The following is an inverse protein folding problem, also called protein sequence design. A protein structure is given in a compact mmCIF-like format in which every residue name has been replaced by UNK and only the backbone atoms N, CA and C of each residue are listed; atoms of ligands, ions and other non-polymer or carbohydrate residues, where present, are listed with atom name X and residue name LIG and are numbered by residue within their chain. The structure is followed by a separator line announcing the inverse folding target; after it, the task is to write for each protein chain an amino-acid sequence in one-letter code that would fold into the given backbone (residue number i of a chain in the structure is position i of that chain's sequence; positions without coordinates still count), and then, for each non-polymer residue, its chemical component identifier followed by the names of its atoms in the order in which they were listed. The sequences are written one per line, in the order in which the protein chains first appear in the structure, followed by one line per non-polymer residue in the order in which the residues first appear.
data_IF_265152945250
#
_entry.id   IF_265152945250
#
_cell.length_a   1.000
_cell.length_b   1.000
_cell.length_c   1.000
_cell.angle_alpha   90.00
_cell.angle_beta   90.00
_cell.angle_gamma   90.00
#
_symmetry.space_group_name_H-M   'P 1'
#
loop_
_entity.id
_entity.type
_entity.pdbx_description
1 polymer ?
#
# COMPACT_ATOMS: atom_id res chain seq x y z
N UNK A 1 33.40 36.95 -5.53
CA UNK A 1 33.12 35.81 -4.43
C UNK A 1 31.70 35.30 -4.48
N UNK A 2 30.87 35.78 -5.58
CA UNK A 2 29.78 35.54 -5.32
C UNK A 2 29.15 33.38 -6.36
N UNK A 3 30.18 32.78 -7.10
CA UNK A 3 30.19 31.66 -7.79
C UNK A 3 30.35 30.28 -6.88
N UNK A 4 30.98 30.88 -5.58
CA UNK A 4 31.40 29.19 -5.08
C UNK A 4 30.17 29.64 -3.70
N UNK A 5 29.90 30.39 -3.19
CA UNK A 5 28.64 30.77 -2.44
C UNK A 5 27.21 30.29 -2.69
N UNK A 6 27.21 30.39 -4.12
CA UNK A 6 26.28 29.87 -4.77
C UNK A 6 26.19 28.52 -5.41
N UNK A 7 27.46 27.88 -5.61
CA UNK A 7 27.65 26.29 -5.29
C UNK A 7 27.13 25.72 -4.20
N UNK A 8 27.67 26.62 -3.15
CA UNK A 8 27.69 25.64 -1.83
C UNK A 8 26.17 25.81 -1.83
N UNK A 9 25.23 26.83 -1.50
CA UNK A 9 23.83 26.76 -1.13
C UNK A 9 23.22 25.71 -2.58
N UNK A 10 23.52 25.50 -3.29
CA UNK A 10 22.87 24.57 -4.48
C UNK A 10 23.23 22.92 -4.17
N UNK A 11 24.83 22.83 -3.26
CA UNK A 11 25.06 21.74 -3.13
C UNK A 11 23.93 20.88 -2.10
N UNK A 12 23.78 22.05 -0.68
CA UNK A 12 22.82 21.89 0.74
C UNK A 12 21.58 22.00 0.13
N UNK A 13 20.70 22.29 -0.77
CA UNK A 13 19.45 22.06 -1.00
C UNK A 13 19.16 21.20 -2.14
N UNK A 14 20.21 20.35 -2.91
CA UNK A 14 20.48 18.96 -3.37
C UNK A 14 20.30 18.11 -2.65
N UNK A 15 21.46 18.32 -1.48
CA UNK A 15 21.21 17.26 -0.34
C UNK A 15 20.63 17.08 0.52
N UNK A 16 19.05 18.01 0.75
CA UNK A 16 18.02 17.88 1.71
C UNK A 16 17.01 17.87 1.14
N UNK A 17 16.65 17.59 -0.73
CA UNK A 17 15.87 17.13 -1.54
C UNK A 17 16.30 15.73 -1.62
N UNK A 18 17.78 15.83 -1.37
CA UNK A 18 17.91 13.98 -1.69
C UNK A 18 17.43 13.05 -0.41
N UNK A 19 17.68 13.75 0.85
CA UNK A 19 17.02 13.02 2.12
C UNK A 19 15.53 13.42 2.20
N UNK A 20 14.73 13.92 1.42
CA UNK A 20 13.45 14.29 1.29
C UNK A 20 12.54 13.26 0.62
N UNK A 21 13.22 13.06 -0.97
CA UNK A 21 13.13 11.43 -1.57
C UNK A 21 13.03 10.36 -1.03
N UNK A 22 14.04 9.98 0.25
CA UNK A 22 14.52 8.71 0.48
C UNK A 22 13.41 8.95 2.22
N UNK A 23 13.11 9.86 2.60
CA UNK A 23 11.98 9.96 3.62
C UNK A 23 10.66 9.28 2.81
N UNK A 24 10.37 10.15 2.16
CA UNK A 24 8.96 9.90 0.67
C UNK A 24 9.26 8.81 0.79
N UNK A 25 10.25 7.93 0.07
CA UNK A 25 10.33 6.42 -0.09
C UNK A 25 10.32 5.82 1.42
N UNK A 26 10.39 6.31 2.57
CA UNK A 26 10.21 5.42 3.80
C UNK A 26 8.55 5.66 3.89
N UNK A 27 8.28 6.72 4.10
CA UNK A 27 6.81 6.89 4.08
C UNK A 27 5.91 5.80 3.39
N UNK A 28 6.22 5.87 1.99
CA UNK A 28 5.85 4.96 1.26
C UNK A 28 5.57 3.64 1.37
N UNK A 29 6.59 3.05 2.21
CA UNK A 29 6.96 1.41 2.47
C UNK A 29 6.28 1.41 3.60
N UNK A 30 6.01 2.20 4.56
CA UNK A 30 5.57 2.41 5.89
C UNK A 30 3.95 1.84 5.56
N UNK A 31 3.41 3.06 4.81
CA UNK A 31 1.67 3.15 4.28
C UNK A 31 1.54 1.90 3.26
N UNK A 32 2.21 1.26 2.46
CA UNK A 32 2.16 -0.12 2.06
C UNK A 32 1.88 -1.29 2.93
N UNK A 33 2.65 -1.29 3.89
CA UNK A 33 3.11 -2.19 4.98
C UNK A 33 1.43 -2.26 6.05
N UNK A 34 1.57 -0.74 6.60
CA UNK A 34 -0.23 -0.69 6.94
C UNK A 34 -1.06 -1.33 6.12
N UNK A 35 -1.43 -0.79 4.91
CA UNK A 35 -2.62 -1.42 3.83
C UNK A 35 -2.37 -2.99 3.82
N UNK A 36 -1.78 -3.30 3.75
CA UNK A 36 -1.38 -5.25 3.86
C UNK A 36 -1.58 -5.78 5.02
N UNK A 37 -1.76 -5.19 6.58
CA UNK A 37 -1.72 -5.48 7.45
C UNK A 37 -3.09 -5.59 8.19
N UNK A 38 -4.01 -4.32 7.55
CA UNK A 38 -5.17 -4.05 7.46
C UNK A 38 -6.06 -4.91 6.90
N UNK A 39 -5.48 -5.73 5.73
CA UNK A 39 -5.73 -6.62 4.84
C UNK A 39 -6.08 -7.86 5.76
N UNK A 40 -4.85 -8.29 5.93
CA UNK A 40 -4.60 -9.37 7.04
C UNK A 40 -5.19 -9.40 8.09
N UNK A 41 -5.42 -8.73 9.07
CA UNK A 41 -6.86 -8.34 9.84
C UNK A 41 -7.92 -8.40 9.87
N UNK A 42 -8.52 -7.78 8.10
CA UNK A 42 -10.00 -8.53 7.91
C UNK A 42 -9.86 -9.90 7.88
N UNK A 43 -9.19 -10.54 6.74
CA UNK A 43 -8.91 -11.93 6.33
C UNK A 43 -8.90 -12.96 7.69
N UNK A 44 -8.58 -12.29 8.96
CA UNK A 44 -8.55 -12.96 10.40
C UNK A 44 -9.81 -12.57 11.16
N UNK A 45 -10.38 -11.85 10.88
CA UNK A 45 -11.78 -11.38 11.24
C UNK A 45 -12.81 -12.48 10.78
N UNK A 46 -12.51 -12.64 9.04
CA UNK A 46 -13.37 -13.56 8.38
C UNK A 46 -13.23 -14.99 8.97
N UNK A 47 -12.31 -15.57 9.79
CA UNK A 47 -11.68 -17.01 9.94
C UNK A 47 -12.65 -16.61 11.41
N UNK A 48 -12.32 -15.91 12.64
CA UNK A 48 -13.19 -16.08 13.46
C UNK A 48 -14.96 -16.00 13.00
N UNK A 49 -15.26 -15.19 12.44
CA UNK A 49 -16.81 -15.42 12.11
C UNK A 49 -17.47 -16.86 11.55
N UNK A 50 -16.35 -16.99 11.02
CA UNK A 50 -16.64 -18.44 10.30
C UNK A 50 -16.77 -19.60 11.18
N UNK A 51 -16.17 -19.66 11.89
CA UNK A 51 -15.74 -20.39 13.35
C UNK A 51 -16.47 -20.30 13.95
N UNK A 52 -17.09 -18.93 14.47
CA UNK A 52 -18.61 -19.00 15.20
C UNK A 52 -19.43 -19.36 14.73
N UNK A 53 -19.80 -19.26 13.38
CA UNK A 53 -20.95 -19.69 12.44
C UNK A 53 -20.67 -21.00 12.55
N UNK A 54 -19.45 -21.86 12.65
CA UNK A 54 -19.29 -23.22 12.47
C UNK A 54 -19.83 -23.63 13.79
N UNK A 55 -19.55 -23.68 14.37
CA UNK A 55 -19.65 -23.91 16.29
C UNK A 55 -21.09 -23.50 16.56
N UNK A 56 -22.20 -22.30 16.15
CA UNK A 56 -23.28 -22.71 15.93
C UNK A 56 -24.10 -23.28 15.55
N UNK A 57 -23.68 -24.05 14.49
CA UNK A 57 -24.56 -24.25 13.16
C UNK A 57 -24.50 -25.80 13.90
N UNK A 58 -23.08 -26.57 14.68
CA UNK A 58 -23.06 -27.84 15.05
C UNK A 58 -23.98 -28.03 16.46
N UNK A 59 -23.91 -26.87 17.07
CA UNK A 59 -24.29 -26.86 18.61
C UNK A 59 -26.36 -26.78 18.67
N UNK A 60 -26.74 -25.51 17.57
CA UNK A 60 -28.19 -25.49 17.54
C UNK A 60 -28.88 -25.80 16.11
N UNK A 61 -28.21 -26.86 15.37
CA UNK A 61 -28.95 -27.28 13.98
C UNK A 61 -29.85 -28.60 14.40
N UNK A 62 -31.39 -28.17 14.08
CA UNK A 62 -32.02 -29.54 14.52
C UNK A 62 -31.91 -30.55 13.74
N UNK A 63 -31.26 -31.12 12.95
CA UNK A 63 -31.18 -31.93 12.23
C UNK A 63 -30.17 -32.03 10.90
N UNK A 64 -30.06 -32.87 10.44
CA UNK A 64 -29.07 -33.02 9.24
C UNK A 64 -29.19 -32.13 8.22
N UNK A 65 -30.72 -31.59 7.73
CA UNK A 65 -31.01 -30.79 6.94
C UNK A 65 -30.81 -29.16 7.21
N UNK A 66 -30.86 -29.13 7.99
CA UNK A 66 -30.88 -27.62 8.62
C UNK A 66 -29.18 -27.52 9.07
N UNK A 67 -28.55 -28.23 9.46
CA UNK A 67 -26.74 -28.50 9.40
C UNK A 67 -26.12 -28.74 8.05
N UNK A 68 -26.69 -29.11 6.81
CA UNK A 68 -26.51 -29.17 5.74
C UNK A 68 -26.57 -27.66 4.84
N UNK A 69 -27.79 -27.07 4.94
CA UNK A 69 -28.00 -25.90 4.29
C UNK A 69 -27.02 -25.05 4.95
N UNK A 70 -26.64 -24.82 6.55
CA UNK A 70 -25.86 -24.17 6.82
C UNK A 70 -24.13 -24.07 6.30
N UNK A 71 -24.38 -25.33 5.77
CA UNK A 71 -22.54 -25.67 5.28
C UNK A 71 -22.92 -24.91 4.01
N UNK A 72 -23.86 -25.08 3.40
CA UNK A 72 -24.04 -24.43 1.63
C UNK A 72 -23.87 -22.73 1.94
N UNK A 73 -24.63 -23.05 3.14
CA UNK A 73 -24.47 -20.85 3.19
C UNK A 73 -23.25 -20.81 3.24
N UNK A 74 -22.45 -21.24 4.62
CA UNK A 74 -21.38 -20.79 5.09
C UNK A 74 -20.22 -20.99 3.22
N UNK A 75 -20.26 -21.96 2.58
CA UNK A 75 -19.36 -22.43 1.67
C UNK A 75 -19.70 -21.16 0.56
N UNK A 76 -21.09 -20.88 0.06
CA UNK A 76 -21.71 -19.77 -0.65
C UNK A 76 -20.66 -18.28 -0.33
N UNK A 77 -20.95 -18.12 0.98
CA UNK A 77 -20.10 -16.96 1.56
C UNK A 77 -19.05 -16.64 1.84
N UNK A 78 -17.96 -18.18 1.95
CA UNK A 78 -16.54 -18.22 1.45
C UNK A 78 -16.41 -17.65 0.56
N UNK A 79 -17.10 -18.34 -1.01
CA UNK A 79 -16.66 -18.21 -2.20
C UNK A 79 -16.76 -16.51 -2.30
N UNK A 80 -18.59 -15.79 -2.39
CA UNK A 80 -18.46 -14.76 -2.73
C UNK A 80 -17.33 -13.41 -1.61
N UNK A 81 -16.89 -14.10 -0.46
CA UNK A 81 -15.83 -13.50 0.23
C UNK A 81 -15.00 -13.44 -0.44
N UNK A 82 -14.36 -14.75 -1.18
CA UNK A 82 -12.90 -14.98 -1.58
C UNK A 82 -13.00 -14.02 -2.73
N UNK A 83 -13.97 -14.00 -4.12
CA UNK A 83 -13.98 -13.51 -5.13
C UNK A 83 -13.58 -11.64 -4.73
N UNK A 84 -15.00 -11.06 -3.58
CA UNK A 84 -14.20 -9.78 -2.99
C UNK A 84 -13.07 -9.71 -2.81
N UNK A 85 -12.16 -10.49 -2.15
CA UNK A 85 -10.50 -10.59 -1.41
C UNK A 85 -9.93 -10.35 -3.23
N UNK A 86 -9.90 -11.38 -3.58
CA UNK A 86 -9.01 -11.37 -4.82
C UNK A 86 -9.45 -9.96 -5.81
N UNK A 87 -10.57 -9.35 -6.01
CA UNK A 87 -10.88 -8.05 -6.62
C UNK A 87 -10.08 -6.52 -5.80
N UNK A 88 -10.13 -7.11 -4.59
CA UNK A 88 -9.76 -5.94 -3.88
C UNK A 88 -8.09 -6.40 -3.68
N UNK A 89 -7.19 -7.19 -3.61
CA UNK A 89 -6.22 -7.80 -4.18
C UNK A 89 -5.40 -7.19 -5.76
N UNK A 90 -6.29 -7.28 -6.85
CA UNK A 90 -6.42 -6.89 -7.54
C UNK A 90 -5.77 -5.54 -7.78
N UNK A 91 -6.83 -4.52 -7.28
CA UNK A 91 -6.90 -3.09 -6.97
C UNK A 91 -5.84 -2.48 -6.32
N UNK A 92 -5.51 -2.96 -5.04
CA UNK A 92 -4.50 -2.76 -4.08
C UNK A 92 -2.99 -3.04 -4.87
N UNK A 93 -2.40 -3.58 -5.85
CA UNK A 93 -1.16 -4.21 -6.34
C UNK A 93 -1.49 -3.06 -7.10
N UNK A 94 -2.64 -2.37 -8.01
CA UNK A 94 -2.55 -1.53 -9.00
C UNK A 94 -2.28 -0.17 -8.04
N UNK A 95 -2.68 0.19 -6.95
CA UNK A 95 -2.64 1.06 -6.34
C UNK A 95 -1.03 1.61 -5.75
N UNK A 96 -0.71 0.46 -5.17
CA UNK A 96 1.08 0.17 -4.80
C UNK A 96 1.94 0.49 -6.48
N UNK A 97 1.73 -0.20 -7.60
CA UNK A 97 2.60 -0.02 -8.55
C UNK A 97 2.37 1.86 -8.87
N UNK A 98 1.37 2.17 -8.33
CA UNK A 98 0.94 3.58 -9.61
C UNK A 98 1.20 4.42 -8.15
N UNK A 99 1.45 4.28 -6.70
CA UNK A 99 2.12 4.97 -5.63
C UNK A 99 3.75 5.16 -6.14
N UNK A 100 4.45 3.49 -6.24
CA UNK A 100 5.79 3.68 -6.77
C UNK A 100 6.04 4.24 -7.95
N UNK A 101 5.13 4.10 -8.97
CA UNK A 101 5.28 4.88 -10.06
C UNK A 101 5.28 6.51 -9.81
N UNK A 102 4.45 6.84 -9.01
CA UNK A 102 3.98 8.72 -8.36
C UNK A 102 5.58 8.58 -7.86
N UNK A 103 5.74 8.23 -6.87
CA UNK A 103 7.54 8.75 -6.29
C UNK A 103 8.31 8.71 -7.06
N UNK A 104 8.83 7.47 -8.50
CA UNK A 104 9.58 7.59 -8.86
C UNK A 104 9.73 8.73 -10.20
N UNK A 105 8.89 9.10 -10.51
CA UNK A 105 8.35 10.21 -11.46
C UNK A 105 9.07 11.58 -10.89
N UNK A 106 8.37 11.63 -9.12
CA UNK A 106 8.52 12.56 -8.62
C UNK A 106 10.30 13.14 -8.54
N UNK A 107 10.94 12.14 -8.30
CA UNK A 107 12.41 11.82 -7.82
C UNK A 107 13.30 12.26 -9.23
N UNK A 108 12.70 11.71 -10.17
CA UNK A 108 13.02 12.56 -11.40
C UNK A 108 12.79 13.29 -12.14
N UNK A 109 11.97 13.75 -11.60
CA UNK A 109 11.33 15.50 -11.58
C UNK A 109 12.60 16.30 -10.60
N UNK A 110 12.54 16.01 -9.65
CA UNK A 110 13.53 16.77 -8.85
C UNK A 110 14.91 16.69 -9.58
N UNK A 111 15.50 15.75 -9.72
CA UNK A 111 17.12 15.02 -10.58
C UNK A 111 17.00 16.70 -11.92
N UNK A 112 16.35 16.38 -12.54
CA UNK A 112 16.16 17.22 -14.14
C UNK A 112 16.21 19.07 -13.66
N UNK A 113 15.11 19.27 -12.51
CA UNK A 113 15.11 20.48 -12.05
C UNK A 113 16.65 20.90 -10.94
N UNK A 114 17.52 19.96 -10.60
CA UNK A 114 18.35 20.14 -10.05
C UNK A 114 19.93 19.88 -11.14
N UNK A 115 19.56 19.51 -12.49
CA UNK A 115 20.50 19.88 -13.44
C UNK A 115 20.27 21.24 -14.00
N UNK A 116 18.97 21.43 -14.18
CA UNK A 116 18.83 22.70 -14.25
C UNK A 116 19.18 23.98 -14.02
N UNK A 117 19.37 23.88 -12.03
CA UNK A 117 19.82 24.39 -11.20
C UNK A 117 21.05 25.00 -11.59
N UNK A 118 22.10 23.56 -11.15
CA UNK A 118 23.44 23.59 -11.63
C UNK A 118 24.03 24.04 -13.02
N UNK A 119 23.03 23.93 -14.27
CA UNK A 119 23.76 24.78 -15.19
C UNK A 119 23.78 25.87 -14.99
N UNK A 120 22.37 26.38 -14.27
CA UNK A 120 22.40 28.06 -14.63
C UNK A 120 23.74 28.40 -14.04
N UNK A 121 23.56 28.32 -12.30
CA UNK A 121 24.76 28.08 -11.66
C UNK A 121 25.76 27.80 -11.86
N UNK A 122 26.64 27.85 -13.41
CA UNK A 122 28.01 27.18 -13.90
C UNK A 122 27.96 28.82 -14.72
N UNK A 123 26.61 28.65 -15.07
CA UNK A 123 26.91 29.77 -16.70
C UNK A 123 26.23 31.14 -16.28
N UNK A 124 26.46 31.55 -14.60
CA UNK A 124 25.84 32.93 -14.10
C UNK A 124 27.43 33.45 -13.32
#
# INVERSE_FOLDING_TARGET
MSTNTNMLNTYNDMANKSVDQMNALGELNLKIAEKMVARQMDMMNMFVEQSVRMMKLATEAKGYNEYYKGQVEMTKDIADKMMSESKANMHMAGEIRDEYRGWFDGAMSEMKNNSATIRNAVTA
#
